data_IF_000689350026
#
_entry.id   IF_000689350026
#
_cell.length_a   1.000
_cell.length_b   1.000
_cell.length_c   1.000
_cell.angle_alpha   90.00
_cell.angle_beta   90.00
_cell.angle_gamma   90.00
#
_symmetry.space_group_name_H-M   'P 1'
#
loop_
_entity.id
_entity.type
_entity.pdbx_description
1 polymer ?
#
# COMPACT_ATOMS: atom_id res chain seq x y z
N UNK A 1 12.18 -13.76 -33.07
CA UNK A 1 12.41 -13.13 -32.54
C UNK A 1 11.77 -13.36 -31.05
N UNK A 2 11.52 -14.10 -30.44
CA UNK A 2 10.90 -14.18 -29.60
C UNK A 2 10.34 -12.67 -28.28
N UNK A 3 9.51 -12.18 -28.08
CA UNK A 3 9.04 -11.29 -27.53
C UNK A 3 8.99 -11.51 -26.29
N UNK A 4 10.43 -10.92 -25.62
CA UNK A 4 10.37 -11.33 -24.13
C UNK A 4 9.03 -10.30 -23.40
N UNK A 5 8.13 -10.48 -23.04
CA UNK A 5 7.47 -10.32 -22.13
C UNK A 5 7.93 -9.09 -21.27
N UNK A 6 7.74 -7.84 -20.66
CA UNK A 6 8.61 -7.61 -19.24
C UNK A 6 7.57 -8.35 -18.38
N UNK A 7 9.15 -8.90 -17.64
CA UNK A 7 8.39 -9.70 -16.60
C UNK A 7 7.60 -8.61 -15.89
N UNK A 8 6.75 -9.02 -15.59
CA UNK A 8 5.89 -8.11 -14.16
C UNK A 8 6.68 -8.21 -12.90
N UNK A 9 6.68 -6.95 -12.30
CA UNK A 9 7.18 -6.84 -11.32
C UNK A 9 6.81 -7.98 -10.18
N UNK A 10 7.38 -9.03 -10.04
CA UNK A 10 6.42 -10.15 -8.43
C UNK A 10 6.41 -9.24 -7.06
N UNK A 11 7.08 -7.77 -7.26
CA UNK A 11 6.66 -6.92 -6.16
C UNK A 11 5.67 -6.21 -6.19
N UNK A 12 4.69 -6.16 -5.99
CA UNK A 12 3.18 -5.56 -6.09
C UNK A 12 1.93 -6.12 -5.43
N UNK A 13 1.27 -5.07 -5.03
CA UNK A 13 -0.17 -5.36 -4.25
C UNK A 13 0.18 -5.85 -2.83
N UNK A 14 -0.36 -6.61 -2.32
CA UNK A 14 0.06 -6.70 -1.28
C UNK A 14 0.84 -6.52 -0.14
N UNK A 15 2.13 -6.91 -1.47
CA UNK A 15 3.29 -6.82 -0.32
C UNK A 15 3.68 -5.26 -0.43
N UNK A 16 3.62 -4.54 -0.99
CA UNK A 16 3.80 -3.06 -1.26
C UNK A 16 3.21 -2.12 -0.06
N UNK A 17 1.54 -2.62 0.41
CA UNK A 17 1.00 -2.10 1.03
C UNK A 17 1.72 -2.73 2.43
N UNK A 18 1.72 -3.97 2.48
CA UNK A 18 2.12 -4.44 4.10
C UNK A 18 3.28 -3.37 4.01
N UNK A 19 4.41 -3.67 3.52
CA UNK A 19 5.88 -2.98 3.57
C UNK A 19 5.51 -1.16 4.42
N UNK A 20 4.44 -0.70 3.28
CA UNK A 20 4.37 0.59 4.06
C UNK A 20 3.31 0.98 5.14
N UNK A 21 2.80 -0.37 5.77
CA UNK A 21 2.08 -0.31 6.96
C UNK A 21 2.91 -0.43 8.08
N UNK A 22 4.32 -1.06 7.60
CA UNK A 22 5.13 -1.86 8.67
C UNK A 22 5.94 -0.62 8.72
N UNK A 23 6.46 0.11 7.82
CA UNK A 23 7.77 0.81 7.65
C UNK A 23 6.88 1.63 6.69
N UNK A 24 5.90 3.34 6.99
CA UNK A 24 5.92 4.04 6.54
C UNK A 24 6.91 4.51 5.57
N UNK A 25 7.81 5.53 6.49
CA UNK A 25 8.96 6.45 5.76
C UNK A 25 9.98 5.32 4.41
N UNK A 26 10.49 4.28 5.23
CA UNK A 26 10.81 3.42 4.40
C UNK A 26 9.89 3.17 3.35
N UNK A 27 8.97 2.96 3.25
CA UNK A 27 7.86 2.07 2.32
C UNK A 27 7.52 3.69 1.43
N UNK A 28 7.24 4.78 1.76
CA UNK A 28 7.60 5.51 0.80
C UNK A 28 8.44 5.77 0.08
N UNK A 29 9.61 5.94 0.80
CA UNK A 29 10.97 6.19 0.33
C UNK A 29 11.14 4.40 -1.19
N UNK A 30 10.69 3.46 -1.30
CA UNK A 30 10.79 2.21 -1.83
C UNK A 30 9.44 2.75 -2.86
N UNK A 31 8.59 3.21 -2.74
CA UNK A 31 7.64 3.28 -3.60
C UNK A 31 7.89 4.31 -5.04
N UNK A 32 8.63 5.60 -4.10
CA UNK A 32 9.46 6.73 -4.86
C UNK A 32 10.33 6.14 -5.66
N UNK A 33 11.43 5.51 -5.27
CA UNK A 33 12.41 4.53 -6.34
C UNK A 33 11.48 3.44 -7.18
N UNK A 34 10.60 2.61 -6.78
CA UNK A 34 10.36 1.55 -7.75
C UNK A 34 9.04 2.48 -8.72
N UNK A 35 8.74 3.66 -8.80
CA UNK A 35 7.61 4.03 -9.39
C UNK A 35 7.98 3.99 -10.73
N UNK A 36 9.00 3.75 -11.64
CA UNK A 36 8.75 3.77 -13.06
C UNK A 36 8.80 2.07 -13.46
N UNK A 37 8.80 0.99 -12.49
CA UNK A 37 8.33 -0.34 -12.76
C UNK A 37 6.81 -1.01 -12.28
N UNK A 38 5.56 0.44 -12.06
CA UNK A 38 4.22 0.06 -12.07
C UNK A 38 3.81 0.65 -12.65
N UNK A 39 2.58 0.42 -13.38
CA UNK A 39 1.34 1.21 -14.17
C UNK A 39 1.52 2.38 -13.31
N UNK A 40 0.80 3.53 -14.34
CA UNK A 40 0.31 4.68 -13.77
C UNK A 40 -0.39 4.27 -12.81
N UNK A 41 -1.63 3.45 -12.79
CA UNK A 41 -2.93 3.55 -12.28
C UNK A 41 -2.41 2.63 -10.68
N UNK A 42 -1.47 1.47 -10.69
CA UNK A 42 -0.81 1.00 -9.27
C UNK A 42 -0.02 2.23 -8.65
N UNK A 43 1.04 3.08 -9.37
CA UNK A 43 1.90 4.13 -9.24
C UNK A 43 1.11 5.09 -8.02
N UNK A 44 0.02 5.58 -8.44
CA UNK A 44 -1.09 6.45 -7.84
C UNK A 44 -1.58 5.94 -6.80
N UNK A 45 -1.64 4.74 -6.57
CA UNK A 45 -2.46 3.63 -5.66
C UNK A 45 -1.25 3.91 -4.55
N UNK A 46 -0.05 3.19 -4.77
CA UNK A 46 0.54 3.10 -3.91
C UNK A 46 1.06 4.26 -3.08
N UNK A 47 1.55 5.11 -3.84
CA UNK A 47 1.74 6.90 -3.47
C UNK A 47 0.82 7.17 -2.15
N UNK A 48 -0.61 7.35 -3.27
CA UNK A 48 -1.38 7.62 -1.92
C UNK A 48 -1.56 7.09 -0.76
N UNK A 49 -1.59 5.75 -0.97
CA UNK A 49 -1.50 5.11 0.40
C UNK A 49 -0.29 5.02 1.12
N UNK A 50 1.19 5.01 0.68
CA UNK A 50 1.80 5.02 1.65
C UNK A 50 2.54 6.79 1.89
N UNK A 51 1.61 7.63 1.03
CA UNK A 51 1.82 8.98 1.63
C UNK A 51 0.47 9.54 2.80
N UNK A 52 -0.31 8.42 2.95
CA UNK A 52 -1.29 8.91 4.02
C UNK A 52 -0.86 7.84 5.16
N UNK A 53 -0.81 7.28 4.78
CA UNK A 53 0.19 6.01 5.98
C UNK A 53 1.36 6.55 6.91
N UNK A 54 2.44 7.76 5.89
CA UNK A 54 3.06 8.87 6.71
C UNK A 54 3.01 9.62 7.63
N UNK A 55 1.91 10.43 6.51
CA UNK A 55 1.25 11.74 6.93
C UNK A 55 0.79 11.28 8.66
N UNK A 56 -0.20 10.41 8.20
CA UNK A 56 -1.16 9.62 9.67
C UNK A 56 -0.26 9.26 10.57
N UNK A 57 1.00 8.91 10.66
CA UNK A 57 2.21 8.38 11.33
C UNK A 57 2.50 9.76 12.30
N UNK A 58 3.29 10.41 11.79
CA UNK A 58 3.29 11.64 11.88
C UNK A 58 2.34 12.42 13.06
N UNK A 59 1.31 12.80 12.35
CA UNK A 59 -0.12 13.26 13.03
C UNK A 59 -0.22 12.89 14.51
N UNK A 60 -0.22 11.36 14.66
CA UNK A 60 -0.14 10.73 15.73
C UNK A 60 1.22 10.84 16.41
N UNK A 61 2.29 10.64 16.21
CA UNK A 61 3.41 11.00 16.59
C UNK A 61 3.53 12.25 17.33
N UNK A 62 2.87 13.49 16.60
CA UNK A 62 3.33 14.75 17.07
C UNK A 62 2.02 15.56 17.47
N UNK A 63 0.61 15.01 16.66
CA UNK A 63 -0.26 16.14 17.39
C UNK A 63 -1.64 15.10 18.27
N UNK A 64 -1.49 14.18 18.09
CA UNK A 64 -2.35 13.63 18.76
C UNK A 64 -2.01 11.96 19.02
N UNK A 65 -1.72 11.99 20.47
CA UNK A 65 -1.46 10.21 20.69
C UNK A 65 -3.13 9.48 20.89
N UNK A 66 -4.25 10.25 20.09
CA UNK A 66 -5.47 9.63 20.26
C UNK A 66 -5.65 7.77 19.61
N UNK A 67 -5.79 7.37 20.94
CA UNK A 67 -6.00 5.92 20.40
C UNK A 67 -6.94 5.23 19.21
N UNK A 68 -8.16 6.01 19.41
CA UNK A 68 -8.94 5.96 18.19
C UNK A 68 -8.72 6.21 16.71
N UNK A 69 -7.65 7.55 16.80
CA UNK A 69 -7.32 7.74 15.20
C UNK A 69 -6.00 6.79 15.09
N UNK A 70 -5.30 6.13 15.83
CA UNK A 70 -4.41 5.31 15.05
C UNK A 70 -5.36 3.82 15.15
N UNK A 71 -5.77 3.39 15.81
CA UNK A 71 -6.45 2.25 15.90
C UNK A 71 -7.70 2.13 14.72
N UNK A 72 -8.45 3.34 14.15
CA UNK A 72 -9.46 3.35 12.70
C UNK A 72 -8.03 2.95 11.75
N UNK A 73 -7.13 3.44 11.72
CA UNK A 73 -5.90 3.54 10.50
C UNK A 73 -5.47 1.78 10.21
N UNK A 74 -5.18 1.30 11.69
CA UNK A 74 -4.89 0.09 11.17
C UNK A 74 -6.04 -0.51 10.57
N UNK A 75 -6.86 -0.85 11.04
CA UNK A 75 -8.29 -1.10 10.18
C UNK A 75 -8.50 -0.92 9.20
N UNK A 76 -8.27 0.42 9.13
CA UNK A 76 -8.30 0.67 7.41
C UNK A 76 -7.55 0.29 6.58
N UNK A 77 -5.90 0.02 7.30
CA UNK A 77 -5.01 -0.51 6.42
C UNK A 77 -5.42 -2.29 5.71
N UNK A 78 -5.88 -2.47 7.46
CA UNK A 78 -6.19 -3.84 7.18
C UNK A 78 -7.40 -4.36 6.35
N UNK A 79 -8.41 -3.66 6.30
CA UNK A 79 -9.40 -3.87 5.22
C UNK A 79 -8.94 -3.59 3.68
N UNK A 80 -8.06 -2.78 3.50
CA UNK A 80 -7.33 -2.62 2.37
C UNK A 80 -6.61 -3.91 1.71
N UNK A 81 -5.69 -4.12 2.65
CA UNK A 81 -4.97 -5.82 2.22
C UNK A 81 -6.19 -6.89 2.81
N UNK A 82 -6.95 -6.48 3.15
CA UNK A 82 -8.21 -7.75 3.00
C UNK A 82 -9.45 -7.98 1.77
N UNK A 83 -9.51 -7.04 1.19
CA UNK A 83 -9.98 -6.54 -0.57
C UNK A 83 -8.90 -7.01 -1.54
N UNK A 84 -7.98 -6.47 -1.25
CA UNK A 84 -6.65 -7.05 -2.14
C UNK A 84 -6.27 -8.01 -1.92
N UNK A 85 -6.16 -8.95 -0.82
CA UNK A 85 -6.06 -10.50 -0.81
C UNK A 85 -7.04 -11.48 -1.06
N UNK A 86 -8.38 -10.86 -0.69
CA UNK A 86 -9.61 -12.21 -0.84
C UNK A 86 -9.87 -11.63 -2.26
N UNK A 87 -9.20 -12.39 -3.19
CA UNK A 87 -10.09 -12.39 -4.52
C UNK A 87 -11.81 -12.76 -3.95
N UNK A 88 -12.70 -11.72 -4.52
CA UNK A 88 -13.93 -12.18 -4.28
C UNK A 88 -14.32 -13.96 -4.58
N UNK A 89 -14.15 -14.54 -3.94
CA UNK A 89 -14.34 -16.47 -4.59
C UNK A 89 -16.02 -15.91 -4.12
N UNK A 90 -16.72 -15.24 -4.07
CA UNK A 90 -18.20 -15.47 -4.09
C UNK A 90 -19.36 -14.27 -4.64
N UNK A 91 -19.41 -14.75 -5.64
CA UNK A 91 -20.32 -13.49 -6.29
C UNK A 91 -20.98 -14.42 -7.74
N UNK A 92 -20.48 -16.03 -7.45
CA UNK A 92 -21.61 -16.43 -8.87
C UNK A 92 -21.92 -17.56 -8.26
N UNK A 93 -22.89 -17.87 -7.34
CA UNK A 93 -23.78 -19.40 -7.65
C UNK A 93 -25.19 -18.75 -7.35
#
# INVERSE_FOLDING_TARGET
MEHQKPREWYLKGTFVFLFCVIFSVIGLIFVLMNRKKWTERERVTYLLFSLLTVSLEVITTFITRDFLIVSTHYILCLAIVLMHVMPMKNMAR
#
